data_IF_849628210315
#
_entry.id   IF_849628210315
#
_cell.length_a   1.000
_cell.length_b   1.000
_cell.length_c   1.000
_cell.angle_alpha   90.00
_cell.angle_beta   90.00
_cell.angle_gamma   90.00
#
_symmetry.space_group_name_H-M   'P 1'
#
loop_
_entity.id
_entity.type
_entity.pdbx_description
1 polymer ?
#
# COMPACT_ATOMS: atom_id res chain seq x y z
N UNK A 1 2.47 8.14 29.32
CA UNK A 1 1.75 9.49 29.03
C UNK A 1 1.76 9.14 27.63
N UNK A 2 0.47 8.35 27.02
CA UNK A 2 -0.66 8.11 27.27
C UNK A 2 -1.97 9.54 27.17
N UNK A 3 -2.66 8.56 26.12
CA UNK A 3 -3.49 9.02 24.83
C UNK A 3 -3.92 10.22 25.22
N UNK A 4 -4.62 10.78 24.40
CA UNK A 4 -5.52 11.97 24.08
C UNK A 4 -6.62 11.51 23.62
N UNK A 5 -7.79 11.59 24.55
CA UNK A 5 -9.18 11.31 24.10
C UNK A 5 -9.77 12.55 23.58
N UNK A 6 -10.41 12.67 22.62
CA UNK A 6 -11.29 13.70 22.02
C UNK A 6 -12.71 13.86 22.53
N UNK A 7 -12.97 13.21 23.76
CA UNK A 7 -14.51 13.30 24.17
C UNK A 7 -14.17 14.66 24.81
N UNK A 8 -14.84 16.00 24.80
CA UNK A 8 -15.13 16.77 25.53
C UNK A 8 -15.33 18.29 24.62
N UNK A 9 -15.77 18.10 23.61
CA UNK A 9 -16.24 19.57 23.21
C UNK A 9 -17.32 19.33 22.54
N UNK A 10 -18.89 19.95 23.23
CA UNK A 10 -19.90 20.84 22.50
C UNK A 10 -21.13 19.84 23.30
N UNK A 11 -21.38 19.94 24.48
CA UNK A 11 -22.72 19.86 25.38
C UNK A 11 -23.26 21.23 25.17
N UNK A 12 -24.25 21.92 24.36
CA UNK A 12 -25.18 22.64 24.84
C UNK A 12 -26.52 22.32 24.33
N UNK A 13 -27.58 21.74 25.40
CA UNK A 13 -28.76 21.48 25.62
C UNK A 13 -29.70 23.31 25.40
N UNK A 14 -30.18 23.42 25.13
CA UNK A 14 -31.81 23.81 25.03
C UNK A 14 -32.97 24.05 24.46
N UNK A 15 -33.31 22.83 24.06
CA UNK A 15 -35.41 23.54 23.95
C UNK A 15 -35.83 23.86 22.63
N UNK A 16 -37.45 23.02 22.78
CA UNK A 16 -38.15 23.69 21.48
C UNK A 16 -38.53 22.52 20.19
N UNK A 17 -39.26 21.40 19.83
CA UNK A 17 -40.40 21.51 19.20
C UNK A 17 -40.50 20.84 17.51
N UNK A 18 -40.82 19.77 17.36
CA UNK A 18 -41.70 19.38 16.46
C UNK A 18 -41.09 18.99 14.96
N UNK A 19 -40.81 17.30 15.07
CA UNK A 19 -40.58 17.08 13.15
C UNK A 19 -41.69 16.89 12.46
N UNK A 20 -41.77 17.56 11.37
CA UNK A 20 -43.39 16.88 10.62
C UNK A 20 -42.99 15.24 10.51
N UNK A 21 -43.37 14.30 10.84
CA UNK A 21 -44.07 13.24 9.54
C UNK A 21 -44.74 13.88 8.83
N UNK A 22 -44.06 13.59 7.15
CA UNK A 22 -44.86 13.33 5.75
C UNK A 22 -44.91 12.22 5.82
N UNK A 23 -46.45 12.33 5.47
CA UNK A 23 -47.28 11.32 5.44
C UNK A 23 -47.28 10.71 3.77
N UNK A 24 -46.45 9.19 3.67
CA UNK A 24 -46.88 8.38 2.51
C UNK A 24 -48.07 9.33 1.42
N UNK A 25 -48.78 9.30 0.58
CA UNK A 25 -49.99 9.52 -0.54
C UNK A 25 -49.43 8.97 -1.44
N UNK A 26 -50.12 8.15 -1.91
CA UNK A 26 -49.87 7.19 -3.12
C UNK A 26 -50.98 8.44 -4.15
N UNK A 27 -50.22 8.31 -5.38
CA UNK A 27 -51.14 8.99 -6.33
C UNK A 27 -52.03 7.73 -6.84
N UNK A 28 -53.54 7.95 -6.76
CA UNK A 28 -54.15 7.35 -7.63
C UNK A 28 -54.99 8.10 -8.78
N UNK A 29 -54.84 7.36 -9.72
CA UNK A 29 -54.55 8.31 -11.25
C UNK A 29 -56.78 7.75 -11.46
N UNK A 30 -56.84 9.42 -12.46
CA UNK A 30 -58.20 9.20 -13.32
C UNK A 30 -59.13 10.49 -12.56
N UNK A 31 -59.45 11.07 -12.85
CA UNK A 31 -60.09 11.68 -14.67
C UNK A 31 -60.28 13.38 -13.93
N UNK A 32 -60.20 13.75 -15.15
CA UNK A 32 -61.35 15.06 -15.52
C UNK A 32 -60.79 16.75 -16.13
N UNK A 33 -60.53 16.92 -17.29
CA UNK A 33 -60.32 17.99 -18.23
C UNK A 33 -60.70 19.01 -17.65
N UNK A 34 -59.96 20.39 -17.29
CA UNK A 34 -60.47 21.50 -17.65
C UNK A 34 -59.10 22.87 -17.78
N UNK A 35 -59.49 23.04 -19.42
CA UNK A 35 -58.74 24.08 -19.84
C UNK A 35 -58.25 25.50 -19.11
N UNK A 36 -57.14 25.60 -18.75
CA UNK A 36 -56.45 27.09 -18.13
C UNK A 36 -55.16 27.43 -18.64
N UNK A 37 -55.09 27.98 -19.79
CA UNK A 37 -53.48 28.74 -20.45
C UNK A 37 -53.39 29.81 -19.35
N UNK A 38 -52.23 29.47 -18.95
CA UNK A 38 -51.53 30.95 -18.11
C UNK A 38 -50.33 30.55 -18.20
N UNK A 39 -49.69 31.50 -19.03
CA UNK A 39 -48.06 31.77 -19.33
C UNK A 39 -47.16 32.02 -17.88
N UNK A 40 -46.81 31.45 -17.33
CA UNK A 40 -45.46 31.58 -16.50
C UNK A 40 -44.47 31.77 -17.09
N UNK A 41 -43.24 33.08 -16.90
CA UNK A 41 -42.27 33.42 -17.56
C UNK A 41 -40.69 32.33 -16.79
N UNK A 42 -39.81 31.98 -17.71
CA UNK A 42 -38.88 30.83 -17.29
C UNK A 42 -37.92 31.71 -16.12
N UNK A 43 -38.23 31.15 -14.91
CA UNK A 43 -36.67 30.93 -13.91
C UNK A 43 -35.53 29.83 -14.10
N UNK A 44 -34.38 30.29 -13.59
CA UNK A 44 -33.51 29.70 -13.92
C UNK A 44 -33.34 28.32 -13.71
N UNK A 45 -33.16 27.14 -14.45
CA UNK A 45 -33.32 26.25 -14.69
C UNK A 45 -32.27 25.66 -13.70
N UNK A 46 -31.93 25.01 -12.56
CA UNK A 46 -31.29 24.07 -12.24
C UNK A 46 -30.61 23.07 -13.11
N UNK A 47 -29.52 22.71 -12.78
CA UNK A 47 -28.82 22.18 -13.95
C UNK A 47 -29.88 20.51 -13.32
N UNK A 48 -30.58 19.87 -14.54
CA UNK A 48 -31.61 18.89 -14.56
C UNK A 48 -30.37 18.06 -14.58
N UNK A 49 -30.51 16.88 -12.94
CA UNK A 49 -30.34 16.18 -12.67
C UNK A 49 -29.80 15.08 -13.77
N UNK A 50 -28.84 14.31 -14.43
CA UNK A 50 -29.21 13.19 -15.21
C UNK A 50 -30.11 11.91 -15.50
N UNK A 51 -31.38 12.04 -16.45
CA UNK A 51 -32.69 11.49 -16.34
C UNK A 51 -32.33 10.43 -16.05
N UNK A 52 -32.39 9.21 -15.34
CA UNK A 52 -32.14 7.78 -14.89
C UNK A 52 -32.39 7.20 -16.74
N UNK A 53 -31.69 6.63 -17.10
CA UNK A 53 -31.86 5.81 -18.48
C UNK A 53 -33.23 4.78 -17.62
N UNK A 54 -33.62 4.21 -18.93
CA UNK A 54 -34.85 3.14 -18.69
C UNK A 54 -34.11 1.45 -17.78
N UNK A 55 -33.02 1.64 -18.81
CA UNK A 55 -32.31 0.36 -18.30
C UNK A 55 -31.42 0.62 -16.54
N UNK A 56 -31.50 1.46 -16.27
CA UNK A 56 -30.62 1.87 -15.00
C UNK A 56 -31.82 2.10 -14.17
N UNK A 57 -33.16 2.43 -14.43
CA UNK A 57 -34.12 2.53 -13.80
C UNK A 57 -34.62 0.54 -13.32
N UNK A 58 -34.53 -0.35 -14.56
CA UNK A 58 -34.81 -1.22 -14.55
C UNK A 58 -33.76 -2.30 -13.26
N UNK A 59 -32.38 -1.96 -13.46
CA UNK A 59 -31.80 -2.47 -12.73
C UNK A 59 -31.49 -2.23 -10.85
N UNK A 60 -32.11 -0.72 -10.85
CA UNK A 60 -32.65 -0.38 -9.05
C UNK A 60 -33.70 -1.36 -8.79
N UNK A 61 -34.80 -1.16 -9.81
CA UNK A 61 -35.94 -2.42 -9.44
C UNK A 61 -35.89 -3.76 -9.07
N UNK A 62 -34.73 -4.25 -9.71
CA UNK A 62 -34.17 -5.49 -9.30
C UNK A 62 -33.42 -5.84 -8.41
N UNK A 63 -32.60 -4.91 -8.08
CA UNK A 63 -31.50 -4.21 -6.94
C UNK A 63 -32.22 -4.14 -5.60
N UNK A 64 -33.72 -3.45 -5.61
CA UNK A 64 -34.77 -3.53 -4.58
C UNK A 64 -35.26 -4.86 -4.36
N UNK A 65 -36.00 -5.81 -5.25
CA UNK A 65 -36.89 -6.65 -5.04
C UNK A 65 -35.73 -7.67 -4.45
N UNK A 66 -34.49 -7.95 -5.22
CA UNK A 66 -33.10 -9.17 -4.29
C UNK A 66 -32.89 -8.31 -2.94
N UNK A 67 -32.77 -6.91 -2.95
CA UNK A 67 -32.88 -6.55 -1.49
C UNK A 67 -33.66 -6.87 -0.55
N UNK A 68 -34.91 -6.98 -1.04
CA UNK A 68 -36.16 -6.84 -0.06
C UNK A 68 -35.91 -8.52 0.13
N UNK A 69 -36.08 -9.29 -0.79
CA UNK A 69 -36.15 -10.64 -1.04
C UNK A 69 -35.30 -11.43 0.03
N UNK A 70 -34.16 -10.86 -0.03
CA UNK A 70 -32.69 -11.19 0.56
C UNK A 70 -33.00 -10.86 2.58
N UNK A 71 -34.07 -9.92 2.71
CA UNK A 71 -34.15 -9.20 3.91
C UNK A 71 -35.19 -10.04 4.57
N UNK A 72 -35.98 -10.96 3.56
CA UNK A 72 -37.50 -11.54 4.21
C UNK A 72 -36.79 -13.11 4.61
N UNK A 73 -35.59 -13.27 4.19
CA UNK A 73 -34.96 -14.75 3.54
C UNK A 73 -34.30 -14.53 4.70
N UNK A 74 -33.44 -13.26 5.13
CA UNK A 74 -32.69 -13.57 5.87
C UNK A 74 -33.39 -13.76 7.44
N UNK A 75 -34.58 -12.86 7.64
CA UNK A 75 -35.56 -12.71 8.98
C UNK A 75 -36.06 -14.30 9.31
N UNK A 76 -36.25 -15.02 8.12
CA UNK A 76 -37.18 -15.87 8.16
C UNK A 76 -35.81 -17.37 8.62
N UNK A 77 -35.20 -16.88 8.07
CA UNK A 77 -33.67 -17.88 8.71
C UNK A 77 -33.88 -17.62 10.10
N UNK A 78 -33.23 -16.24 10.63
CA UNK A 78 -33.70 -15.38 12.23
C UNK A 78 -34.68 -16.80 12.66
N UNK A 79 -36.02 -16.66 12.40
CA UNK A 79 -36.84 -16.84 13.13
C UNK A 79 -36.96 -18.64 13.31
N UNK A 80 -36.37 -19.07 12.21
CA UNK A 80 -35.94 -20.72 12.43
C UNK A 80 -34.85 -20.90 12.81
N UNK A 81 -33.89 -19.88 13.07
CA UNK A 81 -32.62 -20.55 14.30
C UNK A 81 -33.17 -19.77 15.31
N UNK A 82 -33.84 -19.33 16.13
CA UNK A 82 -34.45 -19.07 17.39
C UNK A 82 -35.60 -19.95 17.78
N UNK A 83 -36.41 -20.42 16.77
CA UNK A 83 -37.16 -21.47 17.23
C UNK A 83 -36.74 -22.87 17.30
N UNK A 84 -35.77 -22.81 16.55
CA UNK A 84 -34.86 -24.44 17.01
C UNK A 84 -33.82 -23.92 18.70
N UNK A 85 -33.15 -23.14 18.76
CA UNK A 85 -32.44 -22.55 19.97
C UNK A 85 -33.71 -22.89 20.67
N UNK A 86 -34.79 -22.23 20.93
CA UNK A 86 -35.89 -22.61 22.03
C UNK A 86 -36.85 -23.61 22.25
N UNK A 87 -36.61 -24.64 21.36
CA UNK A 87 -36.34 -25.90 21.27
C UNK A 87 -35.71 -26.45 21.58
N UNK A 88 -34.40 -26.90 21.28
CA UNK A 88 -33.29 -27.46 21.84
C UNK A 88 -33.06 -26.67 23.85
N UNK A 89 -33.36 -25.40 23.93
CA UNK A 89 -33.17 -25.36 25.49
C UNK A 89 -34.09 -25.75 26.09
N UNK A 90 -35.16 -26.26 25.94
CA UNK A 90 -36.11 -26.97 26.35
C UNK A 90 -35.58 -28.38 26.89
N UNK A 91 -34.76 -29.15 25.87
CA UNK A 91 -34.08 -30.39 26.06
C UNK A 91 -32.82 -29.96 26.91
N UNK A 92 -32.46 -29.41 27.75
CA UNK A 92 -31.37 -29.08 28.34
C UNK A 92 -29.82 -28.29 28.10
N UNK A 93 -29.95 -28.48 26.50
CA UNK A 93 -28.82 -27.96 25.59
C UNK A 93 -29.21 -26.26 25.98
N UNK A 94 -28.05 -25.58 26.41
CA UNK A 94 -27.94 -23.95 26.85
C UNK A 94 -26.79 -23.53 25.88
N UNK A 95 -27.14 -22.08 25.26
CA UNK A 95 -25.71 -21.44 24.86
C UNK A 95 -26.56 -20.00 24.17
N UNK A 96 -25.58 -18.92 24.03
CA UNK A 96 -26.43 -17.78 23.95
C UNK A 96 -26.81 -18.18 22.32
N UNK A 97 -26.16 -18.42 21.34
CA UNK A 97 -26.82 -18.82 20.09
C UNK A 97 -26.68 -19.99 19.97
N UNK A 98 -27.58 -20.24 18.22
CA UNK A 98 -27.91 -21.62 17.51
C UNK A 98 -26.17 -22.36 17.87
N UNK A 99 -25.43 -21.69 17.34
CA UNK A 99 -24.19 -22.47 17.10
C UNK A 99 -23.63 -22.92 18.51
N UNK A 100 -23.46 -22.36 19.13
CA UNK A 100 -22.66 -22.45 20.75
C UNK A 100 -24.21 -24.13 20.93
N UNK A 101 -24.75 -23.71 21.36
CA UNK A 101 -25.81 -25.28 21.12
C UNK A 101 -25.81 -26.11 20.25
N UNK A 102 -25.21 -25.97 19.45
CA UNK A 102 -25.08 -26.63 18.19
C UNK A 102 -23.63 -27.35 18.44
N UNK A 103 -22.53 -26.99 18.81
CA UNK A 103 -21.51 -27.15 18.83
C UNK A 103 -21.17 -27.90 20.05
N UNK A 104 -21.87 -27.41 21.64
CA UNK A 104 -22.11 -28.66 22.53
C UNK A 104 -23.18 -30.03 22.24
N UNK A 105 -23.55 -29.94 21.47
CA UNK A 105 -24.79 -30.87 21.29
C UNK A 105 -23.48 -32.23 20.23
N UNK A 106 -22.92 -31.43 19.72
CA UNK A 106 -22.18 -32.09 18.30
C UNK A 106 -20.84 -32.14 19.11
N UNK A 107 -20.10 -32.21 20.56
CA UNK A 107 -19.01 -32.01 21.22
C UNK A 107 -19.65 -33.60 21.78
N UNK A 108 -21.17 -33.28 22.54
CA UNK A 108 -21.42 -34.48 22.99
C UNK A 108 -22.06 -35.63 22.78
N UNK A 109 -22.05 -35.66 21.46
CA UNK A 109 -22.16 -36.86 20.38
C UNK A 109 -21.31 -37.21 19.82
N UNK A 110 -19.94 -36.42 19.61
CA UNK A 110 -18.63 -37.38 19.89
C UNK A 110 -17.87 -37.40 20.73
N UNK A 111 -18.17 -37.19 21.89
CA UNK A 111 -17.26 -36.81 23.27
C UNK A 111 -16.35 -36.70 22.72
N UNK A 112 -15.86 -35.42 22.79
CA UNK A 112 -14.93 -34.48 22.60
C UNK A 112 -15.32 -33.37 23.19
N UNK A 113 -14.00 -32.44 23.77
CA UNK A 113 -14.39 -30.97 24.17
C UNK A 113 -14.89 -30.17 23.17
N UNK A 114 -15.69 -28.65 23.45
CA UNK A 114 -16.06 -27.82 22.52
C UNK A 114 -15.20 -27.27 22.03
N UNK A 115 -13.71 -26.65 23.00
CA UNK A 115 -12.67 -26.51 22.64
C UNK A 115 -12.16 -27.59 21.07
N UNK A 116 -11.89 -28.62 21.79
CA UNK A 116 -11.70 -29.57 20.11
C UNK A 116 -11.78 -29.72 19.24
N UNK A 117 -13.66 -29.65 19.26
CA UNK A 117 -14.46 -29.19 18.31
C UNK A 117 -14.20 -28.21 17.33
N UNK A 118 -14.03 -27.07 18.02
CA UNK A 118 -13.57 -25.65 17.20
C UNK A 118 -12.21 -25.35 16.97
N UNK A 119 -10.79 -26.50 17.63
CA UNK A 119 -10.00 -26.30 17.15
C UNK A 119 -9.74 -27.07 15.67
N UNK A 120 -10.64 -28.03 15.74
CA UNK A 120 -10.77 -29.10 14.45
C UNK A 120 -11.36 -28.63 13.46
N UNK A 121 -12.11 -27.85 13.68
CA UNK A 121 -13.23 -26.87 12.36
C UNK A 121 -12.24 -25.61 12.17
N UNK A 122 -11.83 -25.20 12.71
CA UNK A 122 -10.82 -23.83 12.38
C UNK A 122 -9.80 -24.90 12.02
N UNK A 123 -8.81 -25.89 12.02
CA UNK A 123 -7.99 -26.41 11.12
C UNK A 123 -8.64 -26.93 9.69
N UNK A 124 -9.58 -27.07 9.62
CA UNK A 124 -10.28 -27.97 8.88
C UNK A 124 -10.67 -26.79 7.46
N UNK A 125 -10.63 -25.15 8.19
CA UNK A 125 -11.44 -24.24 7.47
C UNK A 125 -9.61 -23.78 7.14
N UNK A 126 -8.76 -23.90 8.02
CA UNK A 126 -7.54 -23.44 7.33
C UNK A 126 -7.07 -24.25 6.25
N UNK A 127 -6.95 -25.84 6.35
CA UNK A 127 -6.44 -26.99 5.02
C UNK A 127 -7.29 -26.39 4.11
N UNK A 128 -9.09 -26.00 3.90
CA UNK A 128 -9.82 -25.93 3.02
C UNK A 128 -9.14 -24.22 2.60
N UNK A 129 -8.74 -23.77 3.37
CA UNK A 129 -8.54 -21.88 2.42
C UNK A 129 -7.11 -22.18 1.56
N UNK A 130 -6.11 -22.92 2.59
CA UNK A 130 -5.16 -23.21 1.71
C UNK A 130 -5.18 -24.10 0.25
N UNK A 131 -5.51 -24.99 1.01
CA UNK A 131 -6.17 -26.03 -0.60
C UNK A 131 -6.75 -25.24 -1.52
N UNK A 132 -8.04 -24.46 -1.21
CA UNK A 132 -8.43 -23.03 -2.31
C UNK A 132 -7.42 -22.35 -2.98
N UNK A 133 -6.31 -21.41 -2.01
CA UNK A 133 -5.65 -20.82 -2.52
C UNK A 133 -4.53 -21.47 -3.61
N UNK A 134 -4.27 -22.71 -3.34
CA UNK A 134 -3.02 -23.57 -3.69
C UNK A 134 -3.64 -24.27 -4.64
N UNK A 135 -5.29 -24.38 -5.14
CA UNK A 135 -6.05 -24.71 -6.35
C UNK A 135 -4.75 -24.45 -7.85
N UNK A 136 -4.55 -25.31 -8.48
CA UNK A 136 -3.83 -25.54 -9.05
C UNK A 136 -3.97 -24.48 -10.69
N UNK A 137 -5.77 -24.46 -10.52
CA UNK A 137 -6.34 -22.93 -11.17
C UNK A 137 -5.97 -21.70 -10.98
N UNK A 138 -5.75 -21.12 -9.62
CA UNK A 138 -5.57 -20.76 -8.86
C UNK A 138 -4.43 -20.36 -8.83
N UNK A 139 -3.34 -21.39 -8.81
CA UNK A 139 -1.95 -21.03 -8.91
C UNK A 139 -1.49 -20.32 -10.59
N UNK A 140 -2.11 -21.26 -11.67
CA UNK A 140 -1.49 -21.16 -12.55
C UNK A 140 -2.35 -19.24 -12.71
N UNK A 141 -3.73 -18.75 -12.82
CA UNK A 141 -4.11 -17.32 -12.77
C UNK A 141 -3.25 -16.82 -12.10
N UNK A 142 -2.91 -16.55 -10.89
CA UNK A 142 -1.99 -15.66 -10.07
C UNK A 142 -0.12 -16.08 -11.30
N UNK A 143 0.13 -16.64 -11.85
CA UNK A 143 1.47 -16.81 -12.29
C UNK A 143 1.03 -16.22 -13.89
N UNK A 144 -0.07 -16.26 -14.61
CA UNK A 144 -0.53 -15.74 -15.52
C UNK A 144 -0.33 -14.14 -15.54
N UNK A 145 -1.37 -13.82 -13.73
CA UNK A 145 -1.49 -12.09 -13.89
C UNK A 145 0.25 -11.59 -13.60
N UNK A 146 0.52 -12.33 -12.86
CA UNK A 146 2.40 -11.71 -12.74
C UNK A 146 3.14 -11.84 -14.16
N UNK A 147 2.59 -12.57 -14.37
CA UNK A 147 3.78 -12.82 -16.11
C UNK A 147 2.78 -11.71 -16.74
N UNK A 148 1.62 -11.33 -16.94
CA UNK A 148 1.04 -10.02 -17.60
C UNK A 148 1.66 -8.38 -16.77
N UNK A 149 1.68 -8.72 -15.53
CA UNK A 149 2.01 -7.38 -14.98
C UNK A 149 3.53 -7.06 -15.32
N UNK A 150 4.15 -8.55 -15.01
CA UNK A 150 5.62 -7.94 -15.56
C UNK A 150 6.16 -7.91 -16.80
N UNK A 151 5.40 -7.89 -17.86
CA UNK A 151 5.60 -7.73 -19.15
C UNK A 151 5.41 -6.35 -19.37
N UNK A 152 3.84 -5.88 -18.89
CA UNK A 152 4.18 -4.60 -18.76
C UNK A 152 4.87 -3.46 -17.86
N UNK A 153 5.48 -3.82 -16.75
CA UNK A 153 6.13 -3.56 -15.99
C UNK A 153 7.23 -2.96 -17.19
N UNK A 154 7.87 -3.91 -18.29
CA UNK A 154 9.32 -3.97 -18.32
C UNK A 154 9.42 -3.21 -19.67
N UNK A 155 7.58 -3.19 -20.47
CA UNK A 155 7.21 -2.29 -21.60
C UNK A 155 7.70 -0.62 -21.11
N UNK A 156 7.32 -0.43 -19.90
CA UNK A 156 7.02 0.84 -19.38
C UNK A 156 8.36 1.51 -19.02
N UNK A 157 9.35 0.38 -18.64
CA UNK A 157 10.80 0.72 -18.23
C UNK A 157 11.58 0.93 -19.85
N UNK A 158 11.50 0.00 -21.11
CA UNK A 158 11.86 0.19 -21.62
C UNK A 158 11.76 1.57 -22.52
N UNK A 159 10.56 1.98 -22.91
CA UNK A 159 9.91 2.66 -23.31
C UNK A 159 10.65 4.46 -22.65
N UNK A 160 10.54 4.12 -21.40
CA UNK A 160 11.49 5.44 -20.74
C UNK A 160 13.01 5.35 -20.81
N UNK A 161 13.59 4.64 -21.04
CA UNK A 161 14.56 4.10 -21.39
C UNK A 161 15.51 4.50 -22.72
N UNK A 162 14.09 4.31 -23.85
CA UNK A 162 14.49 4.63 -24.87
C UNK A 162 13.84 6.08 -25.06
N UNK A 163 12.71 6.60 -24.61
CA UNK A 163 13.20 8.52 -24.73
C UNK A 163 14.01 9.49 -24.14
N UNK A 164 14.28 8.77 -22.85
CA UNK A 164 15.94 9.09 -22.30
C UNK A 164 17.25 8.99 -22.72
N UNK A 165 16.96 8.05 -23.76
CA UNK A 165 18.41 7.69 -24.67
C UNK A 165 18.23 8.65 -25.79
N UNK A 166 16.73 8.93 -26.00
CA UNK A 166 16.56 9.37 -27.85
C UNK A 166 16.83 11.00 -26.98
N UNK A 167 16.17 11.65 -25.85
CA UNK A 167 16.98 12.98 -25.50
C UNK A 167 18.14 13.22 -24.50
N UNK A 168 19.08 12.41 -24.74
CA UNK A 168 20.10 12.31 -23.96
C UNK A 168 20.49 11.42 -24.40
N UNK A 169 21.91 11.47 -25.70
CA UNK A 169 22.68 10.52 -26.31
C UNK A 169 23.87 10.28 -25.72
N UNK A 170 24.20 11.09 -24.60
CA UNK A 170 25.62 10.92 -23.76
C UNK A 170 24.62 9.67 -22.55
N UNK A 171 23.76 9.07 -22.15
CA UNK A 171 23.41 8.08 -21.04
C UNK A 171 23.50 7.13 -21.14
N UNK A 172 24.32 6.25 -20.13
CA UNK A 172 25.22 4.88 -20.60
C UNK A 172 24.01 3.76 -19.94
N UNK A 173 23.67 3.85 -19.15
CA UNK A 173 22.28 3.07 -18.59
C UNK A 173 22.06 2.31 -19.24
N UNK A 174 22.31 1.04 -18.61
CA UNK A 174 21.21 -0.18 -19.69
C UNK A 174 20.06 -0.48 -19.03
N UNK A 175 19.35 0.13 -17.98
CA UNK A 175 18.19 -0.41 -17.52
C UNK A 175 17.82 1.11 -16.45
N UNK A 176 16.56 1.46 -17.35
CA UNK A 176 15.95 2.77 -16.40
C UNK A 176 15.98 2.55 -14.62
N UNK A 177 15.95 1.61 -13.95
CA UNK A 177 17.16 0.41 -12.83
C UNK A 177 17.74 1.10 -12.32
N UNK A 178 18.57 1.11 -13.15
CA UNK A 178 20.09 2.13 -12.81
C UNK A 178 20.24 3.13 -12.89
N UNK A 179 18.96 4.39 -12.76
CA UNK A 179 19.04 5.61 -12.74
C UNK A 179 18.32 5.80 -11.36
N UNK A 180 18.10 4.69 -10.55
CA UNK A 180 17.94 4.60 -8.87
C UNK A 180 16.28 4.96 -8.59
N UNK A 181 16.16 4.83 -7.52
CA UNK A 181 14.94 4.38 -6.95
C UNK A 181 14.11 5.96 -6.83
N UNK A 182 14.73 6.89 -6.67
CA UNK A 182 14.36 8.19 -7.15
C UNK A 182 13.79 8.87 -8.19
N UNK A 183 14.38 8.19 -9.68
CA UNK A 183 14.17 8.70 -10.60
C UNK A 183 12.63 7.90 -10.84
N UNK A 184 12.48 6.36 -10.86
CA UNK A 184 11.16 5.40 -10.38
C UNK A 184 9.97 5.99 -9.30
N UNK A 185 10.34 7.06 -8.51
CA UNK A 185 9.21 7.59 -6.90
C UNK A 185 8.73 8.04 -8.13
N UNK A 186 9.84 9.70 -8.81
CA UNK A 186 9.39 10.21 -9.43
C UNK A 186 8.60 9.82 -10.69
N UNK A 187 8.67 9.13 -11.25
CA UNK A 187 7.28 8.33 -12.40
C UNK A 187 6.49 8.25 -11.47
N UNK A 188 6.29 7.15 -10.52
CA UNK A 188 5.41 7.15 -9.90
C UNK A 188 4.50 7.96 -9.34
N UNK A 189 5.02 9.24 -9.15
CA UNK A 189 4.25 10.49 -8.48
C UNK A 189 3.69 11.14 -10.02
N UNK A 190 3.66 10.45 -11.11
CA UNK A 190 3.08 11.13 -12.33
C UNK A 190 3.87 12.11 -12.84
N UNK A 191 5.35 12.09 -12.51
CA UNK A 191 6.02 13.41 -13.27
C UNK A 191 6.86 12.58 -14.66
N UNK A 192 7.00 13.63 -16.02
CA UNK A 192 7.25 12.76 -16.97
C UNK A 192 8.66 12.47 -16.83
N UNK A 193 8.79 11.55 -18.02
CA UNK A 193 10.14 10.80 -18.12
C UNK A 193 11.65 11.97 -18.09
N UNK A 194 11.54 13.18 -18.82
CA UNK A 194 12.71 14.34 -18.90
C UNK A 194 12.91 14.38 -18.10
N UNK A 195 12.39 15.42 -17.32
CA UNK A 195 12.13 16.20 -15.98
C UNK A 195 12.69 15.23 -14.79
N UNK A 196 11.94 13.94 -14.57
CA UNK A 196 12.41 12.79 -13.89
C UNK A 196 13.90 12.83 -13.55
N UNK A 197 14.45 12.06 -15.01
CA UNK A 197 15.34 11.81 -15.23
C UNK A 197 16.39 13.25 -14.92
N UNK A 198 15.75 15.02 -15.62
CA UNK A 198 16.98 15.61 -15.46
C UNK A 198 16.72 15.92 -13.64
N UNK A 199 15.70 15.91 -13.08
CA UNK A 199 16.08 15.87 -11.33
C UNK A 199 17.15 15.05 -10.86
N UNK A 200 17.24 13.90 -11.36
CA UNK A 200 18.27 13.02 -10.88
C UNK A 200 19.58 13.06 -11.17
N UNK A 201 19.44 13.48 -12.65
CA UNK A 201 21.43 13.72 -13.10
C UNK A 201 22.07 14.77 -12.76
N UNK A 202 21.25 15.99 -11.95
CA UNK A 202 21.46 16.89 -11.17
C UNK A 202 21.79 16.88 -9.87
N UNK A 203 21.22 15.99 -9.02
CA UNK A 203 21.34 14.92 -7.96
C UNK A 203 22.54 14.48 -8.08
N UNK A 204 22.35 13.89 -9.05
CA UNK A 204 23.93 13.06 -9.61
C UNK A 204 25.35 13.40 -9.14
N UNK A 205 25.29 14.57 -10.19
CA UNK A 205 26.36 15.45 -10.14
C UNK A 205 26.56 16.34 -9.13
N UNK A 206 25.58 16.73 -8.57
CA UNK A 206 25.85 17.48 -7.35
C UNK A 206 26.70 16.65 -6.05
N UNK A 207 26.16 15.05 -6.05
CA UNK A 207 26.71 14.40 -5.19
C UNK A 207 27.96 13.92 -5.83
N UNK A 208 28.50 13.77 -6.75
CA UNK A 208 29.75 13.60 -6.97
C UNK A 208 30.17 14.95 -7.57
N UNK A 209 30.43 15.46 -6.44
CA UNK A 209 31.55 16.66 -6.27
C UNK A 209 32.87 16.18 -7.20
N UNK A 210 33.64 17.28 -7.90
CA UNK A 210 34.79 16.62 -9.19
C UNK A 210 36.04 17.01 -7.32
N UNK A 211 36.94 15.69 -7.49
CA UNK A 211 37.92 15.49 -6.83
C UNK A 211 38.59 16.89 -7.23
N UNK A 212 39.22 17.14 -5.82
CA UNK A 212 39.70 18.90 -5.70
C UNK A 212 40.63 18.48 -6.99
N UNK A 213 41.12 19.87 -7.86
CA UNK A 213 41.78 19.90 -8.64
C UNK A 213 43.57 19.33 -8.21
N UNK A 214 44.12 18.45 -8.66
CA UNK A 214 45.38 18.03 -8.43
C UNK A 214 45.92 18.82 -8.83
N UNK A 215 45.95 20.28 -7.29
CA UNK A 215 47.04 21.29 -7.25
C UNK A 215 48.43 20.70 -8.20
N UNK A 216 49.10 21.05 -9.41
CA UNK A 216 49.99 20.27 -10.58
C UNK A 216 51.04 19.99 -9.55
N UNK A 217 51.60 18.43 -10.01
CA UNK A 217 53.03 18.01 -9.75
C UNK A 217 53.94 19.16 -9.39
N UNK A 218 54.11 19.51 -8.29
CA UNK A 218 55.54 20.17 -8.33
C UNK A 218 56.28 19.86 -8.23
N UNK A 219 57.20 19.11 -9.11
CA UNK A 219 58.71 18.21 -8.38
C UNK A 219 58.76 17.79 -7.12
N UNK A 220 58.01 16.94 -6.51
CA UNK A 220 58.22 16.35 -5.71
C UNK A 220 59.43 15.43 -5.74
N UNK A 221 61.02 16.21 -6.36
CA UNK A 221 62.25 15.35 -6.03
C UNK A 221 62.18 15.52 -4.36
N UNK A 222 61.87 15.81 -3.30
CA UNK A 222 62.06 15.70 -2.38
C UNK A 222 61.26 14.32 -1.63
N UNK A 223 62.06 13.64 -1.40
CA UNK A 223 61.56 12.23 -0.52
C UNK A 223 60.88 12.97 0.61
N UNK A 224 59.30 12.15 0.42
CA UNK A 224 58.55 12.92 1.38
C UNK A 224 58.96 12.59 2.69
N UNK A 225 59.31 13.61 3.75
CA UNK A 225 59.33 12.95 4.91
C UNK A 225 58.62 11.85 5.84
N UNK A 226 59.24 10.90 5.60
CA UNK A 226 58.06 10.20 6.63
C UNK A 226 58.69 9.59 8.37
N UNK A 227 57.87 9.54 9.13
CA UNK A 227 57.54 9.58 10.70
C UNK A 227 58.30 8.62 11.11
N UNK A 228 58.25 7.78 10.15
CA UNK A 228 58.63 6.28 10.61
C UNK A 228 59.51 5.70 9.23
N UNK A 229 60.39 4.81 9.08
CA UNK A 229 61.07 4.03 8.10
C UNK A 229 60.93 2.89 8.83
N UNK A 230 61.18 1.64 8.10
CA UNK A 230 61.58 0.10 7.99
C UNK A 230 62.90 0.06 8.35
N UNK A 231 63.43 -1.40 8.31
CA UNK A 231 64.70 -1.45 8.41
C UNK A 231 65.28 -1.75 6.74
N UNK A 232 64.46 -2.15 5.63
CA UNK A 232 64.71 -2.29 4.31
C UNK A 232 64.81 -0.99 3.66
N UNK A 233 63.91 0.01 4.60
CA UNK A 233 63.98 1.69 3.82
C UNK A 233 65.30 2.42 4.19
N UNK A 234 66.01 1.95 5.36
CA UNK A 234 66.90 2.68 6.09
C UNK A 234 68.32 1.96 5.49
N UNK A 235 67.73 0.93 5.45
CA UNK A 235 69.11 0.44 4.46
C UNK A 235 69.27 0.33 2.58
N UNK A 236 68.35 1.30 2.34
CA UNK A 236 68.15 1.64 1.00
C UNK A 236 68.01 3.42 0.94
N UNK A 237 68.13 3.62 2.05
CA UNK A 237 68.98 5.42 2.26
C UNK A 237 70.27 5.83 1.95
N UNK A 238 70.70 7.08 1.11
CA UNK A 238 72.07 7.30 0.69
C UNK A 238 72.63 7.51 2.13
N UNK A 239 73.67 7.68 1.94
CA UNK A 239 75.02 8.86 3.19
C UNK A 239 74.55 10.16 3.29
N UNK A 240 73.91 10.33 2.28
CA UNK A 240 73.37 12.10 2.19
C UNK A 240 72.02 12.54 2.55
N UNK A 241 71.17 11.61 3.30
CA UNK A 241 69.56 11.21 3.24
C UNK A 241 69.72 10.86 4.89
N UNK A 242 70.65 10.68 4.82
CA UNK A 242 70.97 10.14 6.63
C UNK A 242 71.71 11.53 7.33
N UNK A 243 72.32 12.52 6.75
CA UNK A 243 72.93 13.91 7.10
C UNK A 243 71.73 14.70 7.66
N UNK A 244 70.51 14.46 6.89
CA UNK A 244 69.52 15.30 7.02
C UNK A 244 69.18 15.03 8.44
N UNK A 245 68.65 15.90 9.25
CA UNK A 245 68.68 15.69 10.67
C UNK A 245 67.47 14.92 10.95
N UNK A 246 66.19 15.55 10.49
CA UNK A 246 64.85 14.93 10.40
C UNK A 246 64.80 13.62 10.17
N UNK A 247 65.63 13.57 8.70
CA UNK A 247 65.63 11.79 8.54
C UNK A 247 66.69 11.31 9.49
N UNK A 248 67.28 11.51 10.38
CA UNK A 248 67.81 10.89 11.23
C UNK A 248 67.21 10.63 12.16
N UNK A 249 66.84 11.42 13.02
CA UNK A 249 65.58 11.54 13.67
C UNK A 249 64.36 10.75 13.58
N UNK A 250 63.64 10.59 12.58
CA UNK A 250 62.72 9.93 12.26
C UNK A 250 63.12 8.19 12.11
N UNK A 251 64.39 7.67 11.98
CA UNK A 251 65.27 6.72 11.74
C UNK A 251 65.55 6.33 13.07
N UNK A 252 65.97 7.19 14.23
CA UNK A 252 65.91 6.76 15.60
C UNK A 252 65.06 6.33 16.13
N UNK A 253 64.05 7.10 15.61
CA UNK A 253 62.63 6.75 16.44
C UNK A 253 62.05 5.43 15.48
N UNK A 254 62.15 4.86 15.00
CA UNK A 254 61.98 4.14 13.77
C UNK A 254 62.60 2.41 14.78
N UNK A 255 64.18 2.77 14.88
CA UNK A 255 65.07 1.77 15.65
C UNK A 255 64.14 1.13 16.64
N UNK A 256 63.83 2.03 17.10
CA UNK A 256 63.42 1.71 18.89
C UNK A 256 61.79 1.16 18.90
N UNK A 257 61.19 0.82 17.56
CA UNK A 257 60.11 -0.15 17.47
C UNK A 257 60.66 -1.52 16.75
N UNK A 258 61.77 -1.39 15.99
CA UNK A 258 62.27 -2.83 15.73
C UNK A 258 62.86 -3.43 16.65
N UNK A 259 62.43 -4.99 16.89
CA UNK A 259 62.31 -5.80 17.13
C UNK A 259 62.90 -7.04 16.64
#
# INVERSE_FOLDING_TARGET
>A
MEELNPDSILSTEDDAGQEPVVAAQEPAAEDGATAGEQTTEPGPQAPAKPAQTAEENARFAQFRREAQAARREAEQARAAAQRAQNVLNRYGYQGDNLDEVLDTLEAAQRNISVSELRQERAAEEERFRQAMQNAPEVVQMRQQLAEYQRREDQRILDDDLGEIKRLNPGETAKSVLDLGPQFLALRAAGVDTQTAYNAVSQTRQQNTKPAPPEIGAVNTSTPKEKDYYSPEEVDRLSEKDLENPRVMEAVQRSMTKWR
#
